data_IF_492669887099
#
_entry.id   IF_492669887099
#
_cell.length_a   1.000
_cell.length_b   1.000
_cell.length_c   1.000
_cell.angle_alpha   90.00
_cell.angle_beta   90.00
_cell.angle_gamma   90.00
#
_symmetry.space_group_name_H-M   'P 1'
#
loop_
_entity.id
_entity.type
_entity.pdbx_description
1 polymer ?
#
# COMPACT_ATOMS: atom_id res chain seq x y z
N UNK A 1 -3.26 -7.08 -12.55
CA UNK A 1 -2.62 -6.26 -12.35
C UNK A 1 -4.03 -5.61 -11.19
N UNK A 2 -3.87 -4.81 -10.20
CA UNK A 2 -4.54 -4.23 -9.60
C UNK A 2 -5.17 -2.85 -10.04
N UNK A 3 -6.12 -3.34 -10.41
CA UNK A 3 -6.83 -1.65 -10.86
C UNK A 3 -7.34 -0.86 -9.86
N UNK A 4 -7.17 0.28 -9.79
CA UNK A 4 -7.10 0.80 -8.28
C UNK A 4 -8.44 2.19 -9.70
N UNK A 5 -9.57 2.61 -9.16
CA UNK A 5 -10.39 3.58 -9.63
C UNK A 5 -10.14 5.00 -8.88
N UNK A 6 -9.93 6.17 -9.16
CA UNK A 6 -9.38 7.51 -9.63
C UNK A 6 -9.34 7.79 -7.83
N UNK A 7 -10.53 7.40 -7.45
CA UNK A 7 -10.83 7.54 -5.95
C UNK A 7 -10.11 6.91 -5.19
N UNK A 8 -9.83 5.78 -5.57
CA UNK A 8 -8.94 4.89 -4.65
C UNK A 8 -7.60 5.00 -4.75
N UNK A 9 -7.02 5.59 -6.02
CA UNK A 9 -5.91 5.54 -6.05
C UNK A 9 -5.30 6.86 -5.45
N UNK A 10 -6.09 8.24 -5.40
CA UNK A 10 -6.36 9.45 -4.66
C UNK A 10 -6.40 8.80 -3.32
N UNK A 11 -7.05 8.61 -2.67
CA UNK A 11 -7.00 7.95 -1.38
C UNK A 11 -5.56 7.36 -0.84
N UNK A 12 -4.99 6.31 -1.71
CA UNK A 12 -4.43 5.37 -1.00
C UNK A 12 -2.67 5.97 -1.47
N UNK A 13 -2.91 7.40 -2.54
CA UNK A 13 -1.56 7.75 -2.25
C UNK A 13 -1.51 9.23 -1.29
N UNK A 14 -3.23 9.81 -1.39
CA UNK A 14 -2.59 10.79 0.17
C UNK A 14 -2.15 9.88 1.42
N UNK A 15 -2.73 8.64 1.37
CA UNK A 15 -2.40 7.69 2.89
C UNK A 15 -0.81 7.08 2.72
N UNK A 16 0.22 7.66 1.61
CA UNK A 16 1.69 6.75 1.27
C UNK A 16 1.53 5.58 1.23
N UNK A 17 0.12 4.95 1.03
CA UNK A 17 -0.02 3.50 0.15
C UNK A 17 0.43 3.10 -0.65
N UNK A 18 0.35 3.71 -1.97
CA UNK A 18 0.87 3.65 -2.93
C UNK A 18 2.45 3.55 -3.46
N UNK A 19 3.24 2.95 -4.15
CA UNK A 19 4.34 3.42 -4.85
C UNK A 19 4.43 2.89 -6.32
N UNK A 20 5.35 2.91 -7.14
CA UNK A 20 5.72 2.20 -8.40
C UNK A 20 7.16 1.53 -8.29
N UNK A 21 6.58 0.13 -9.13
CA UNK A 21 7.94 -0.67 -9.45
C UNK A 21 8.69 -0.22 -10.73
N UNK A 22 10.08 -1.21 -10.86
CA UNK A 22 10.38 -0.59 -11.72
C UNK A 22 10.36 -0.82 -13.05
N UNK A 23 9.13 -1.31 -13.28
CA UNK A 23 8.37 -1.09 -14.62
C UNK A 23 7.31 0.11 -14.87
N UNK A 24 6.94 0.75 -13.68
CA UNK A 24 6.11 2.09 -13.52
C UNK A 24 4.61 1.17 -13.07
N UNK A 25 4.62 0.56 -12.51
CA UNK A 25 3.28 -0.18 -12.48
C UNK A 25 2.93 0.15 -10.71
N UNK A 26 1.91 0.75 -10.51
CA UNK A 26 1.64 0.96 -9.10
C UNK A 26 1.22 -0.40 -8.44
N UNK A 27 1.96 -0.35 -6.91
CA UNK A 27 2.03 -1.16 -6.44
C UNK A 27 1.55 -0.45 -4.92
N UNK A 28 1.57 -1.85 -3.67
CA UNK A 28 1.31 -1.22 -2.11
C UNK A 28 3.08 -1.08 -1.92
N UNK A 29 3.26 -0.06 -1.41
CA UNK A 29 4.62 -0.16 -0.69
C UNK A 29 5.21 -0.93 0.18
N UNK A 30 6.38 -1.38 -0.25
CA UNK A 30 7.20 -2.36 0.38
C UNK A 30 6.80 -3.91 -0.72
N UNK A 31 5.39 -4.00 -1.15
CA UNK A 31 5.46 -5.41 -1.55
C UNK A 31 5.45 -5.29 -3.38
N UNK A 32 5.34 -6.72 -3.81
CA UNK A 32 5.86 -6.83 -5.30
C UNK A 32 4.24 -6.96 -5.96
N UNK A 33 4.38 -6.88 -7.25
CA UNK A 33 3.10 -6.39 -8.28
C UNK A 33 1.91 -7.31 -7.74
N UNK A 34 2.77 -8.70 -7.76
CA UNK A 34 1.99 -9.65 -7.25
C UNK A 34 1.29 -10.34 -5.49
N UNK A 35 2.04 -9.61 -4.87
CA UNK A 35 1.74 -9.72 -3.43
C UNK A 35 0.44 -8.17 -3.55
N UNK A 36 0.93 -7.42 -4.35
CA UNK A 36 -0.13 -5.90 -4.30
C UNK A 36 -1.74 -6.39 -5.30
N UNK A 37 -1.95 -7.19 -5.89
CA UNK A 37 -2.69 -7.93 -6.35
C UNK A 37 -3.45 -8.68 -5.57
N UNK A 38 -2.48 -9.82 -4.86
CA UNK A 38 -3.50 -10.60 -3.63
C UNK A 38 -3.84 -9.99 -2.39
N UNK A 39 -3.10 -8.72 -2.09
CA UNK A 39 -3.59 -7.68 -1.02
C UNK A 39 -4.91 -6.99 -1.06
N UNK A 40 -5.17 -6.31 -2.47
CA UNK A 40 -6.17 -5.89 -3.17
C UNK A 40 -7.31 -6.81 -3.25
N UNK A 41 -7.53 -7.81 -3.72
CA UNK A 41 -8.19 -8.81 -4.13
C UNK A 41 -9.01 -9.10 -2.71
N UNK A 42 -7.94 -9.69 -1.53
CA UNK A 42 -8.10 -10.05 -0.65
C UNK A 42 -8.96 -9.27 0.60
N UNK A 43 -8.51 -7.34 0.29
CA UNK A 43 -9.40 -6.48 1.17
C UNK A 43 -10.75 -6.44 0.51
N UNK A 44 -10.91 -6.73 -0.92
CA UNK A 44 -12.04 -6.28 -1.35
C UNK A 44 -13.11 -7.42 -1.24
N UNK A 45 -12.80 -8.60 -1.16
CA UNK A 45 -13.02 -9.92 -0.52
C UNK A 45 -13.67 -9.99 0.85
N UNK A 46 -12.70 -9.38 1.75
CA UNK A 46 -12.89 -9.19 3.19
C UNK A 46 -13.95 -8.11 3.36
N UNK A 47 -14.57 -7.32 2.64
CA UNK A 47 -15.09 -6.20 2.96
C UNK A 47 -16.50 -6.43 2.25
N UNK A 48 -16.88 -7.38 1.29
CA UNK A 48 -17.90 -8.25 1.29
C UNK A 48 -18.11 -9.61 1.97
N UNK A 49 -17.35 -10.29 3.00
CA UNK A 49 -17.47 -11.20 3.42
C UNK A 49 -17.38 -12.43 2.66
N UNK A 50 -16.70 -12.42 1.90
CA UNK A 50 -16.51 -13.39 0.55
C UNK A 50 -14.70 -13.70 0.45
N UNK A 51 -13.86 -13.49 1.47
CA UNK A 51 -12.51 -14.27 1.45
C UNK A 51 -12.38 -15.69 1.45
N UNK A 52 -11.50 -15.94 1.46
CA UNK A 52 -11.43 -17.40 1.40
C UNK A 52 -10.54 -16.99 2.87
N UNK A 53 -11.14 -18.01 4.23
CA UNK A 53 -10.27 -18.03 5.21
C UNK A 53 -9.00 -18.47 5.42
N UNK A 54 -8.04 -19.30 4.73
CA UNK A 54 -6.90 -20.21 4.45
C UNK A 54 -6.40 -19.02 3.59
N UNK A 55 -6.61 -17.81 3.49
CA UNK A 55 -5.64 -16.61 2.79
C UNK A 55 -5.49 -15.73 4.29
N UNK A 56 -6.00 -15.78 5.38
CA UNK A 56 -6.12 -14.35 5.62
C UNK A 56 -4.76 -14.52 6.66
N UNK A 57 -3.88 -15.68 7.49
CA UNK A 57 -2.54 -15.68 7.42
C UNK A 57 -1.15 -15.15 6.34
N UNK A 58 -1.72 -15.11 4.97
CA UNK A 58 -0.73 -15.15 4.07
C UNK A 58 -0.85 -12.95 4.07
N UNK A 59 -2.52 -12.95 4.51
CA UNK A 59 -2.87 -11.31 4.07
C UNK A 59 -2.21 -10.63 5.17
N UNK A 60 -2.32 -11.19 6.63
CA UNK A 60 -1.59 -10.45 7.58
C UNK A 60 -0.24 -10.16 7.77
N UNK A 61 0.48 -10.72 7.03
CA UNK A 61 1.78 -10.69 6.63
C UNK A 61 1.98 -10.40 6.21
N UNK A 62 1.53 -10.21 4.52
CA UNK A 62 1.37 -8.83 3.75
C UNK A 62 1.19 -7.42 4.21
N UNK A 63 0.46 -7.55 5.29
CA UNK A 63 -0.38 -6.30 5.65
C UNK A 63 0.93 -5.59 6.64
N UNK A 64 1.80 -6.70 7.47
CA UNK A 64 2.80 -6.26 8.63
C UNK A 64 3.88 -5.56 7.52
N UNK A 65 4.20 -6.55 6.47
CA UNK A 65 5.46 -5.93 5.30
C UNK A 65 4.97 -4.78 4.98
N UNK A 66 3.84 -4.46 4.34
CA UNK A 66 3.36 -3.03 3.78
C UNK A 66 3.44 -1.79 4.86
N UNK A 67 2.73 -2.23 5.90
CA UNK A 67 2.97 -1.26 7.12
C UNK A 67 3.94 -0.88 7.89
N UNK A 68 4.78 -1.56 7.87
CA UNK A 68 6.40 -1.58 7.82
C UNK A 68 7.22 -1.04 6.95
N UNK A 69 7.19 -0.62 5.99
CA UNK A 69 7.40 -0.18 4.87
C UNK A 69 6.91 1.27 4.18
N UNK A 70 5.46 1.54 4.37
CA UNK A 70 4.81 2.21 4.87
C UNK A 70 4.89 3.63 5.83
N UNK A 71 5.04 3.12 7.57
CA UNK A 71 5.90 3.97 8.02
C UNK A 71 7.21 4.38 8.38
N UNK A 72 7.71 3.93 6.81
CA UNK A 72 9.64 4.31 7.28
C UNK A 72 9.29 5.29 5.92
N UNK A 73 8.47 5.48 5.06
CA UNK A 73 8.27 6.50 3.97
C UNK A 73 7.57 7.77 5.05
N UNK A 74 7.04 7.80 5.74
CA UNK A 74 6.36 8.47 6.09
C UNK A 74 6.86 9.23 7.41
N UNK A 75 7.97 8.46 7.90
CA UNK A 75 9.01 9.24 9.01
C UNK A 75 10.26 9.60 8.09
N UNK A 76 10.80 9.00 6.27
CA UNK A 76 11.57 9.73 5.95
C UNK A 76 11.00 10.95 5.60
N UNK A 77 9.77 11.56 5.45
CA UNK A 77 9.31 12.51 4.62
C UNK A 77 8.70 13.45 5.69
N UNK A 78 8.77 12.99 6.60
CA UNK A 78 8.79 13.87 8.16
C UNK A 78 10.05 14.64 8.40
N UNK A 79 11.47 13.58 8.37
CA UNK A 79 12.52 13.82 8.64
C UNK A 79 13.03 15.38 7.74
N UNK A 80 12.85 15.00 6.48
CA UNK A 80 13.01 16.12 5.50
C UNK A 80 12.42 17.38 5.27
N UNK A 81 11.17 17.15 6.00
CA UNK A 81 9.90 18.66 6.41
C UNK A 81 11.02 19.58 7.45
N UNK A 82 11.44 18.33 8.16
CA UNK A 82 12.28 19.37 10.04
C UNK A 82 13.52 20.15 9.36
N UNK A 83 14.04 19.00 8.44
CA UNK A 83 15.78 19.69 8.00
C UNK A 83 15.32 21.06 7.15
N UNK A 84 14.35 21.08 6.10
CA UNK A 84 14.02 22.43 5.57
C UNK A 84 11.88 22.83 5.46
N UNK A 85 12.05 23.35 6.79
CA UNK A 85 10.96 24.21 7.30
C UNK A 85 10.61 25.29 6.26
N UNK A 86 11.27 25.65 5.18
CA UNK A 86 10.73 26.78 3.99
C UNK A 86 9.79 26.06 3.14
N UNK A 87 9.56 24.53 3.04
CA UNK A 87 8.26 24.00 1.77
C UNK A 87 7.15 23.97 2.67
N UNK A 88 6.42 25.57 2.32
CA UNK A 88 4.99 25.65 2.04
C UNK A 88 4.44 25.46 1.10
#
# INVERSE_FOLDING_TARGET
MADFTDSERAYLMEMRMLTTDSSGQEILVGLTSEETNFYVNFSRLSRSGDEDPDDTERYLELNEKHERARFEVIGAEAQLRVEDPSRH
#
